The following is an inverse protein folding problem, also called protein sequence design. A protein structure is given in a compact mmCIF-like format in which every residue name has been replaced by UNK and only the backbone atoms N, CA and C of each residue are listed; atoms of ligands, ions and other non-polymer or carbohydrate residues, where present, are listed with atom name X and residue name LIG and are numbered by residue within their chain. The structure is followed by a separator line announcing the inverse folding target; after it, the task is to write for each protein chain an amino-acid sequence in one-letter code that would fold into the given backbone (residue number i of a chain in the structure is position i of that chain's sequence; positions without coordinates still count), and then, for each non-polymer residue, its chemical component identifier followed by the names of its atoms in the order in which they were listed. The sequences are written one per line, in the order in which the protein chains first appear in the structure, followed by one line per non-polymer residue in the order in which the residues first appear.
data_IF_865984541278
#
_entry.id   IF_865984541278
#
_cell.length_a   1.000
_cell.length_b   1.000
_cell.length_c   1.000
_cell.angle_alpha   90.00
_cell.angle_beta   90.00
_cell.angle_gamma   90.00
#
_symmetry.space_group_name_H-M   'P 1'
#
loop_
_entity.id
_entity.type
_entity.pdbx_description
1 polymer ?
#
# COMPACT_ATOMS: atom_id res chain seq x y z
N UNK A 1 4.09 -32.02 -3.86
CA UNK A 1 4.81 -32.08 -3.18
C UNK A 1 6.27 -32.08 -4.28
N UNK A 2 7.07 -31.29 -3.64
CA UNK A 2 7.94 -31.32 -4.31
C UNK A 2 9.37 -32.94 -4.01
N UNK A 3 9.81 -33.62 -5.22
CA UNK A 3 10.42 -35.29 -4.71
C UNK A 3 11.90 -33.97 -3.97
N UNK A 4 12.56 -35.63 -3.68
CA UNK A 4 14.47 -35.14 -3.06
C UNK A 4 15.21 -34.42 -4.15
N UNK A 5 14.72 -35.07 -5.26
CA UNK A 5 15.58 -34.41 -6.88
C UNK A 5 15.63 -32.93 -7.25
N UNK A 6 14.24 -32.92 -7.02
CA UNK A 6 14.04 -31.43 -7.57
C UNK A 6 14.68 -30.73 -6.78
N UNK A 7 14.25 -30.88 -5.01
CA UNK A 7 14.52 -29.93 -4.53
C UNK A 7 16.06 -29.38 -4.26
N UNK A 8 17.22 -30.88 -5.16
CA UNK A 8 18.63 -30.50 -5.45
C UNK A 8 18.80 -29.91 -6.33
N UNK A 9 18.14 -29.98 -7.28
CA UNK A 9 18.20 -29.04 -8.67
C UNK A 9 17.78 -28.01 -8.29
N UNK A 10 17.09 -27.59 -7.39
CA UNK A 10 16.58 -26.22 -7.53
C UNK A 10 17.59 -25.63 -6.59
N UNK A 11 18.57 -26.00 -5.44
CA UNK A 11 19.27 -25.25 -4.30
C UNK A 11 20.43 -25.03 -4.84
N UNK A 12 21.16 -26.17 -6.26
CA UNK A 12 22.09 -26.12 -6.55
C UNK A 12 22.03 -24.99 -8.02
N UNK A 13 20.90 -24.31 -8.34
CA UNK A 13 20.62 -23.57 -9.35
C UNK A 13 20.20 -22.26 -9.04
N UNK A 14 19.96 -22.31 -7.59
CA UNK A 14 19.39 -20.47 -6.82
C UNK A 14 20.41 -19.74 -7.09
N UNK A 15 22.05 -20.56 -6.80
CA UNK A 15 23.58 -19.04 -6.65
C UNK A 15 23.29 -18.63 -7.77
N UNK A 16 23.07 -19.24 -8.97
CA UNK A 16 23.34 -18.93 -10.45
C UNK A 16 22.77 -17.55 -10.97
N UNK A 17 21.56 -17.97 -10.25
CA UNK A 17 19.80 -16.78 -10.53
C UNK A 17 20.48 -15.86 -9.73
N UNK A 18 20.97 -15.62 -8.75
CA UNK A 18 21.09 -14.60 -7.73
C UNK A 18 22.41 -14.12 -8.56
N UNK A 19 23.38 -14.79 -8.90
CA UNK A 19 24.19 -13.86 -9.61
C UNK A 19 24.03 -12.69 -11.58
N UNK A 20 22.93 -13.28 -11.90
CA UNK A 20 21.95 -12.48 -13.27
C UNK A 20 20.68 -12.41 -12.19
N UNK A 21 19.93 -11.84 -11.02
CA UNK A 21 19.16 -11.68 -11.08
C UNK A 21 18.18 -10.20 -11.51
N UNK A 22 19.14 -9.12 -11.62
CA UNK A 22 18.88 -8.23 -12.17
C UNK A 22 18.33 -8.23 -13.60
N UNK A 23 19.23 -9.07 -14.24
CA UNK A 23 19.54 -8.76 -15.70
C UNK A 23 17.78 -10.20 -16.29
N UNK A 24 18.39 -11.16 -15.32
CA UNK A 24 16.75 -12.10 -14.93
C UNK A 24 15.27 -10.93 -14.99
N UNK A 25 14.87 -10.72 -14.57
CA UNK A 25 14.11 -9.64 -13.49
C UNK A 25 13.82 -8.57 -15.04
N UNK A 26 14.49 -8.01 -15.03
CA UNK A 26 14.17 -6.80 -16.19
C UNK A 26 13.88 -7.54 -17.65
N UNK A 27 14.74 -8.56 -18.27
CA UNK A 27 13.93 -9.72 -18.78
C UNK A 27 12.80 -10.14 -18.70
N UNK A 28 12.19 -11.06 -18.05
CA UNK A 28 10.93 -11.47 -17.59
C UNK A 28 10.20 -10.52 -17.25
N UNK A 29 10.10 -9.29 -17.29
CA UNK A 29 8.72 -8.12 -17.34
C UNK A 29 8.80 -7.66 -18.23
N UNK A 30 9.75 -7.20 -19.06
CA UNK A 30 9.88 -7.27 -20.66
C UNK A 30 9.08 -7.62 -21.39
N UNK A 31 9.37 -9.16 -21.05
CA UNK A 31 8.37 -10.59 -21.69
C UNK A 31 6.61 -10.53 -21.67
N UNK A 32 6.72 -10.32 -20.30
CA UNK A 32 5.72 -10.27 -19.83
C UNK A 32 4.65 -9.59 -20.06
N UNK A 33 5.13 -8.53 -20.32
CA UNK A 33 4.41 -6.98 -20.51
C UNK A 33 4.17 -6.71 -22.03
N UNK A 34 5.23 -7.25 -23.07
CA UNK A 34 4.88 -6.94 -24.54
C UNK A 34 4.29 -8.15 -24.54
N UNK A 35 4.15 -9.38 -24.43
CA UNK A 35 3.36 -10.77 -24.82
C UNK A 35 1.76 -10.74 -24.21
N UNK A 36 1.89 -10.40 -22.99
CA UNK A 36 0.53 -10.58 -21.67
C UNK A 36 -0.18 -9.01 -22.25
N UNK A 37 -0.59 -8.46 -22.88
CA UNK A 37 -0.83 -6.84 -22.74
C UNK A 37 -1.69 -6.91 -21.66
N UNK A 38 -3.20 -7.46 -21.59
CA UNK A 38 -4.14 -7.64 -20.28
C UNK A 38 -3.77 -7.74 -19.13
N UNK A 39 -1.98 -8.48 -18.44
CA UNK A 39 -1.60 -7.82 -17.30
C UNK A 39 -1.08 -6.69 -16.66
N UNK A 40 -0.92 -5.58 -17.81
CA UNK A 40 -0.39 -4.31 -18.02
C UNK A 40 -0.98 -3.76 -16.77
N UNK A 41 -2.57 -3.66 -16.42
CA UNK A 41 -3.35 -3.28 -15.69
C UNK A 41 -2.92 -3.16 -14.33
N UNK A 42 -2.61 -4.65 -14.26
CA UNK A 42 -1.86 -5.01 -12.42
C UNK A 42 -0.96 -4.67 -12.34
N UNK A 43 -0.18 -4.36 -12.81
CA UNK A 43 1.39 -3.31 -12.77
C UNK A 43 1.38 -1.62 -12.14
N UNK A 44 1.77 -0.97 -11.46
CA UNK A 44 1.53 0.31 -11.55
C UNK A 44 2.74 0.78 -12.48
N UNK A 45 1.90 1.60 -13.81
CA UNK A 45 2.43 1.73 -14.62
C UNK A 45 3.67 2.95 -14.11
N UNK A 46 3.30 3.49 -13.00
CA UNK A 46 4.83 4.94 -12.59
C UNK A 46 5.70 4.25 -12.64
N UNK A 47 5.93 2.74 -11.64
CA UNK A 47 6.31 2.09 -10.69
C UNK A 47 7.47 1.30 -11.57
N UNK A 48 6.96 1.11 -12.99
CA UNK A 48 7.36 0.09 -14.10
C UNK A 48 8.47 1.56 -15.02
N UNK A 49 8.21 2.82 -14.93
CA UNK A 49 9.56 3.34 -15.37
C UNK A 49 10.73 3.74 -14.32
N UNK A 50 10.51 3.43 -12.99
CA UNK A 50 11.66 3.68 -12.17
C UNK A 50 12.43 2.10 -11.80
N UNK A 51 11.62 0.70 -11.26
CA UNK A 51 12.27 -0.49 -11.88
C UNK A 51 12.23 -1.51 -10.75
N UNK A 52 11.41 -0.81 -9.52
CA UNK A 52 11.55 -1.14 -8.09
C UNK A 52 10.45 -2.02 -8.09
N UNK A 53 9.31 -2.18 -8.65
CA UNK A 53 8.28 -3.14 -8.36
C UNK A 53 8.79 -4.19 -9.19
N UNK A 54 9.79 -4.54 -10.69
CA UNK A 54 10.15 -5.66 -11.17
C UNK A 54 11.00 -6.46 -9.85
N UNK A 55 11.49 -6.03 -9.31
CA UNK A 55 12.50 -6.51 -8.03
C UNK A 55 11.74 -7.21 -7.34
N UNK A 56 10.87 -6.33 -6.85
CA UNK A 56 10.26 -7.51 -5.45
C UNK A 56 9.21 -8.82 -5.95
N UNK A 57 8.78 -9.07 -7.28
CA UNK A 57 8.20 -9.88 -7.24
C UNK A 57 9.48 -11.43 -7.73
N UNK A 58 10.39 -11.31 -8.18
CA UNK A 58 11.54 -12.36 -8.50
C UNK A 58 12.16 -12.44 -7.66
N UNK A 59 12.61 -11.22 -6.61
CA UNK A 59 13.04 -11.42 -5.31
C UNK A 59 12.43 -12.50 -4.41
N UNK A 60 10.99 -12.22 -4.36
CA UNK A 60 9.92 -13.40 -3.46
C UNK A 60 9.91 -14.59 -3.74
N UNK A 61 10.33 -15.22 -5.16
CA UNK A 61 10.33 -16.02 -5.94
C UNK A 61 11.57 -16.73 -5.56
N UNK A 62 12.90 -16.25 -5.71
CA UNK A 62 14.30 -16.51 -5.06
C UNK A 62 14.10 -16.99 -3.66
N UNK A 63 13.37 -16.05 -3.21
CA UNK A 63 13.50 -16.42 -1.47
C UNK A 63 12.80 -17.83 -0.89
N UNK A 64 11.52 -17.92 -2.03
CA UNK A 64 10.70 -19.14 -1.40
C UNK A 64 11.80 -20.51 -2.25
N UNK A 65 12.44 -20.03 -3.27
CA UNK A 65 13.70 -21.14 -3.59
C UNK A 65 14.51 -21.10 -2.93
N UNK A 66 15.22 -20.57 -1.70
CA UNK A 66 16.25 -20.49 -0.83
C UNK A 66 15.34 -21.47 0.22
N UNK A 67 13.85 -20.82 0.59
CA UNK A 67 13.28 -22.20 1.97
C UNK A 67 12.41 -22.83 1.39
N UNK A 68 12.76 -23.91 -0.03
CA UNK A 68 11.63 -24.53 -0.28
C UNK A 68 11.71 -25.97 0.30
N UNK A 69 12.15 -26.26 1.50
CA UNK A 69 12.45 -27.34 2.41
C UNK A 69 11.81 -26.90 3.69
N UNK A 70 11.43 -25.77 4.02
CA UNK A 70 11.16 -24.96 5.12
C UNK A 70 9.44 -23.91 4.75
N UNK A 71 9.14 -24.55 4.05
CA UNK A 71 7.65 -23.47 3.62
C UNK A 71 7.19 -23.25 5.32
N UNK A 72 7.36 -23.57 6.20
CA UNK A 72 6.82 -23.04 7.31
C UNK A 72 7.09 -21.68 7.86
N UNK A 73 8.58 -21.63 7.67
CA UNK A 73 9.14 -20.56 8.11
C UNK A 73 9.10 -19.39 7.21
N UNK A 74 7.67 -19.36 5.90
CA UNK A 74 8.16 -18.11 4.87
C UNK A 74 6.83 -17.21 5.82
N UNK A 75 5.62 -18.25 7.12
CA UNK A 75 5.22 -17.53 7.95
C UNK A 75 4.61 -15.45 7.26
N UNK A 76 4.98 -14.89 7.60
CA UNK A 76 4.34 -13.42 7.26
C UNK A 76 4.26 -12.88 5.80
N UNK A 77 5.70 -14.00 4.92
CA UNK A 77 5.83 -13.23 3.79
C UNK A 77 4.56 -13.69 3.12
N UNK A 78 4.14 -14.77 3.27
CA UNK A 78 2.67 -15.55 2.27
C UNK A 78 1.61 -14.55 2.83
N UNK A 79 1.52 -14.25 3.68
CA UNK A 79 0.49 -13.43 4.11
C UNK A 79 0.13 -11.86 3.66
N UNK A 80 2.04 -11.28 3.23
CA UNK A 80 1.77 -9.91 2.96
C UNK A 80 1.40 -10.35 1.50
N UNK A 81 2.53 -11.35 0.79
CA UNK A 81 2.31 -11.50 -0.63
C UNK A 81 0.74 -11.47 -0.79
N UNK A 82 -0.41 -12.20 -0.65
CA UNK A 82 -1.55 -12.58 -0.53
C UNK A 82 -2.50 -10.97 -0.52
N UNK A 83 -2.12 -10.66 0.60
CA UNK A 83 -2.76 -9.27 1.06
C UNK A 83 -2.67 -8.20 -0.38
N UNK A 84 -1.95 -8.49 -0.86
CA UNK A 84 -1.30 -7.68 -1.93
C UNK A 84 -2.08 -7.93 -3.18
N UNK A 85 -1.98 -9.19 -3.43
CA UNK A 85 -2.87 -10.17 -4.55
C UNK A 85 -4.05 -9.98 -4.57
N UNK A 86 -4.77 -9.85 -3.57
CA UNK A 86 -6.34 -9.77 -3.13
C UNK A 86 -6.49 -8.17 -3.36
N UNK A 87 -5.57 -7.23 -2.81
CA UNK A 87 -5.52 -5.79 -3.45
C UNK A 87 -5.86 -5.40 -4.81
N UNK A 88 -4.93 -6.37 -5.96
CA UNK A 88 -4.58 -6.08 -6.75
C UNK A 88 -5.82 -6.56 -8.02
N UNK A 89 -6.44 -7.58 -7.12
CA UNK A 89 -7.47 -8.49 -7.77
C UNK A 89 -6.53 -9.50 -8.59
N UNK A 90 -5.40 -10.33 -8.05
CA UNK A 90 -4.56 -11.52 -8.82
C UNK A 90 -5.56 -12.59 -8.65
N UNK A 91 -6.02 -13.45 -9.77
CA UNK A 91 -7.22 -14.84 -10.35
C UNK A 91 -5.79 -15.85 -10.51
N UNK A 92 -6.44 -16.94 -10.22
CA UNK A 92 -5.85 -17.95 -11.10
C UNK A 92 -5.29 -17.99 -12.54
N UNK A 93 -5.97 -17.64 -13.48
CA UNK A 93 -5.59 -17.39 -14.66
C UNK A 93 -4.19 -16.59 -15.12
N UNK A 94 -3.83 -15.85 -14.12
CA UNK A 94 -3.02 -14.91 -13.95
C UNK A 94 -0.99 -15.82 -13.96
N UNK A 95 -1.50 -16.68 -13.15
CA UNK A 95 -0.62 -17.33 -12.67
C UNK A 95 0.44 -17.98 -13.87
N UNK A 96 -0.22 -18.76 -14.93
CA UNK A 96 0.26 -19.58 -15.96
C UNK A 96 0.91 -18.41 -16.86
N UNK A 97 0.65 -17.43 -17.06
CA UNK A 97 1.19 -15.81 -17.87
C UNK A 97 2.69 -15.77 -17.32
N UNK A 98 2.84 -15.57 -15.59
CA UNK A 98 3.72 -15.27 -14.68
C UNK A 98 4.76 -16.74 -14.87
N UNK A 99 4.67 -17.84 -14.74
CA UNK A 99 4.85 -18.82 -14.81
C UNK A 99 5.63 -19.05 -16.17
N UNK A 100 5.25 -19.28 -17.16
CA UNK A 100 5.66 -19.46 -18.37
C UNK A 100 6.98 -18.13 -18.76
N UNK A 101 6.58 -16.90 -18.19
CA UNK A 101 7.42 -16.05 -18.35
C UNK A 101 8.86 -16.21 -17.62
N UNK A 102 8.18 -16.41 -16.52
CA UNK A 102 9.90 -16.83 -15.57
C UNK A 102 10.02 -17.87 -15.78
N UNK A 103 9.88 -19.04 -16.09
CA UNK A 103 10.92 -20.39 -16.69
C UNK A 103 11.59 -19.88 -17.90
N UNK A 104 10.71 -19.07 -18.48
CA UNK A 104 11.62 -18.74 -20.40
C UNK A 104 12.69 -17.96 -19.91
N UNK A 105 12.59 -16.86 -18.71
CA UNK A 105 13.85 -15.75 -18.35
C UNK A 105 14.92 -16.92 -17.19
N UNK A 106 14.96 -17.76 -17.12
CA UNK A 106 15.16 -18.61 -16.10
C UNK A 106 16.13 -19.36 -17.11
N UNK A 107 15.65 -20.49 -17.87
CA UNK A 107 16.19 -20.97 -19.09
C UNK A 107 17.33 -20.34 -19.44
N UNK A 108 17.25 -19.02 -20.40
CA UNK A 108 17.97 -18.16 -20.50
C UNK A 108 19.16 -17.29 -20.11
N UNK A 109 18.72 -17.06 -18.78
CA UNK A 109 20.03 -17.05 -17.74
C UNK A 109 20.63 -17.87 -17.22
N UNK A 110 20.43 -19.15 -17.11
CA UNK A 110 21.12 -20.05 -16.71
C UNK A 110 22.34 -20.79 -18.32
N UNK A 111 21.33 -20.82 -19.00
CA UNK A 111 21.97 -21.06 -20.50
C UNK A 111 21.84 -22.49 -21.10
N UNK A 112 22.03 -22.56 -22.30
CA UNK A 112 21.65 -24.61 -22.65
C UNK A 112 22.02 -25.25 -21.81
N UNK A 113 23.42 -25.42 -21.21
CA UNK A 113 24.04 -26.46 -20.72
C UNK A 113 23.14 -27.05 -19.12
N UNK A 114 22.34 -26.23 -18.50
CA UNK A 114 22.46 -25.94 -17.53
C UNK A 114 20.75 -25.73 -17.46
N UNK A 115 20.33 -25.17 -18.02
CA UNK A 115 18.93 -25.19 -18.66
C UNK A 115 18.01 -26.68 -19.15
N UNK A 116 18.89 -27.63 -18.46
CA UNK A 116 18.10 -29.39 -19.14
C UNK A 116 16.71 -29.43 -18.34
N UNK A 117 16.19 -30.20 -19.38
CA UNK A 117 14.33 -30.21 -19.42
C UNK A 117 14.66 -30.40 -17.90
N UNK A 118 15.17 -31.55 -17.47
CA UNK A 118 15.55 -31.84 -15.81
C UNK A 118 15.18 -30.59 -14.74
N UNK A 119 16.20 -29.50 -15.30
CA UNK A 119 16.18 -28.47 -14.61
C UNK A 119 15.00 -27.40 -14.94
N UNK A 120 14.13 -27.38 -15.64
CA UNK A 120 13.23 -26.42 -15.94
C UNK A 120 12.04 -27.54 -15.46
N UNK A 121 12.16 -28.06 -15.44
CA UNK A 121 10.83 -29.34 -14.85
C UNK A 121 10.88 -29.09 -13.01
N UNK A 122 11.79 -28.79 -12.77
CA UNK A 122 12.43 -28.80 -11.35
C UNK A 122 11.62 -27.49 -11.01
N UNK A 123 12.20 -26.21 -11.43
CA UNK A 123 11.37 -25.10 -11.38
C UNK A 123 10.25 -24.82 -11.32
N UNK A 124 9.67 -25.36 -12.37
CA UNK A 124 8.58 -25.56 -13.07
C UNK A 124 7.49 -26.02 -12.23
N UNK A 125 7.88 -27.66 -11.52
CA UNK A 125 7.31 -28.17 -9.98
C UNK A 125 7.14 -26.92 -8.94
N UNK A 126 7.95 -26.54 -8.49
CA UNK A 126 8.31 -25.61 -7.69
C UNK A 126 7.38 -24.14 -7.56
N UNK A 127 7.66 -23.59 -8.85
CA UNK A 127 6.81 -22.57 -9.17
C UNK A 127 4.96 -22.88 -8.87
N UNK A 128 4.42 -24.27 -9.25
CA UNK A 128 3.54 -24.39 -9.48
C UNK A 128 2.59 -24.90 -7.55
N UNK A 129 4.02 -25.39 -6.62
CA UNK A 129 3.67 -25.66 -5.70
C UNK A 129 3.27 -24.11 -5.00
N UNK A 130 4.58 -22.89 -5.02
CA UNK A 130 4.12 -21.73 -4.78
C UNK A 130 2.67 -20.99 -4.94
N UNK A 131 2.51 -21.32 -6.12
CA UNK A 131 1.09 -20.69 -6.88
C UNK A 131 0.41 -21.33 -6.33
N UNK A 132 0.28 -22.98 -5.94
CA UNK A 132 -1.25 -23.20 -5.10
C UNK A 132 -1.52 -22.86 -4.13
N UNK A 133 -0.52 -22.95 -3.07
CA UNK A 133 -0.61 -22.34 -2.11
C UNK A 133 -0.95 -20.68 -2.33
N UNK A 134 -0.59 -19.51 -2.72
CA UNK A 134 -1.01 -18.27 -3.11
C UNK A 134 -2.54 -18.40 -3.04
N UNK A 135 -3.22 -19.20 -4.47
CA UNK A 135 -4.29 -19.23 -5.07
C UNK A 135 -4.96 -19.63 -4.11
N UNK A 136 -4.83 -20.89 -3.32
CA UNK A 136 -5.64 -20.91 -2.04
C UNK A 136 -5.84 -20.10 -1.10
N UNK A 137 -4.68 -19.36 -0.49
CA UNK A 137 -4.66 -18.79 1.03
C UNK A 137 -5.79 -16.96 -0.26
N UNK A 138 -5.96 -16.98 -1.54
CA UNK A 138 -6.17 -15.61 -1.93
C UNK A 138 -7.78 -15.72 -2.29
N UNK A 139 -8.09 -16.88 -2.86
CA UNK A 139 -9.27 -17.49 -3.14
C UNK A 139 -10.04 -17.48 -1.35
N UNK A 140 -9.50 -17.66 -0.29
CA UNK A 140 -10.25 -18.08 0.74
C UNK A 140 -10.31 -16.44 1.21
N UNK A 141 -9.41 -15.65 0.95
CA UNK A 141 -9.83 -14.05 1.29
C UNK A 141 -10.68 -13.23 0.66
N UNK A 142 -11.12 -14.17 -0.86
CA UNK A 142 -11.92 -13.23 -1.74
C UNK A 142 -13.24 -13.96 -1.18
N UNK A 143 -13.47 -15.00 -0.74
CA UNK A 143 -14.88 -15.67 -0.19
C UNK A 143 -15.19 -15.03 1.25
N UNK A 144 -14.26 -15.05 1.83
CA UNK A 144 -14.37 -14.34 3.21
C UNK A 144 -14.84 -12.53 3.06
N UNK A 145 -14.01 -11.78 2.26
CA UNK A 145 -14.52 -10.35 1.79
C UNK A 145 -15.46 -10.56 1.16
N UNK A 146 -16.00 -11.24 0.41
CA UNK A 146 -17.63 -11.53 -0.30
C UNK A 146 -18.30 -11.96 0.67
N UNK A 147 -18.28 -12.93 1.89
CA UNK A 147 -19.39 -13.37 2.66
C UNK A 147 -19.79 -12.28 3.82
N UNK A 148 -18.55 -10.75 4.14
CA UNK A 148 -18.56 -10.12 5.06
C UNK A 148 -20.17 -9.15 4.96
N UNK A 149 -20.49 -8.84 5.69
CA UNK A 149 -21.80 -7.89 5.49
C UNK A 149 -21.15 -6.79 4.45
N UNK A 150 -22.25 -6.31 3.49
CA UNK A 150 -21.46 -5.38 2.37
C UNK A 150 -20.65 -5.67 1.54
N UNK A 151 -19.83 -7.34 1.80
CA UNK A 151 -19.02 -7.59 1.26
C UNK A 151 -19.09 -8.00 -0.60
N UNK A 152 -17.94 -8.00 -1.13
CA UNK A 152 -18.12 -8.27 -2.59
C UNK A 152 -16.69 -8.85 -3.01
N UNK A 153 -16.39 -9.42 -3.83
CA UNK A 153 -15.22 -10.09 -4.90
C UNK A 153 -15.78 -9.17 -6.80
N UNK A 154 -14.18 -9.09 -6.82
CA UNK A 154 -14.13 -8.43 -7.86
C UNK A 154 -14.85 -6.60 -7.99
N UNK A 155 -15.09 -5.93 -8.54
CA UNK A 155 -15.37 -5.13 -9.41
C UNK A 155 -16.79 -4.77 -8.55
N UNK A 156 -17.58 -3.54 -7.63
CA UNK A 156 -18.69 -3.10 -7.31
C UNK A 156 -18.61 -1.53 -7.71
N UNK A 157 -20.14 -1.47 -8.15
CA UNK A 157 -19.82 0.01 -9.08
C UNK A 157 -20.28 1.03 -7.99
N UNK A 158 -20.01 2.41 -7.50
CA UNK A 158 -20.06 3.08 -7.12
C UNK A 158 -20.38 4.85 -7.75
N UNK A 159 -21.18 5.46 -7.39
CA UNK A 159 -21.30 6.58 -7.73
C UNK A 159 -20.52 7.81 -6.79
N UNK A 160 -20.03 8.81 -7.35
CA UNK A 160 -19.71 9.68 -6.74
C UNK A 160 -20.76 11.04 -6.32
N UNK A 161 -20.94 10.79 -4.73
CA UNK A 161 -22.03 11.44 -4.19
C UNK A 161 -21.81 13.07 -3.97
N UNK A 162 -20.39 13.31 -3.65
CA UNK A 162 -20.08 14.34 -3.27
C UNK A 162 -18.07 14.62 -3.31
N UNK A 163 -17.74 16.06 -3.60
CA UNK A 163 -16.44 16.36 -3.72
C UNK A 163 -16.36 17.72 -2.52
N UNK A 164 -15.40 17.52 -2.32
CA UNK A 164 -14.69 18.68 -1.10
C UNK A 164 -13.32 19.21 -1.70
N UNK A 165 -13.28 20.20 -1.48
CA UNK A 165 -11.92 21.13 -1.63
C UNK A 165 -11.53 21.02 -0.34
N UNK A 166 -10.16 20.37 -0.36
CA UNK A 166 -9.56 20.31 0.94
C UNK A 166 -8.27 21.32 1.28
N UNK A 167 -7.70 21.50 0.29
CA UNK A 167 -6.39 22.41 0.13
C UNK A 167 -6.33 23.21 -1.30
N UNK A 168 -5.14 23.54 -1.53
CA UNK A 168 -5.24 24.14 -3.10
C UNK A 168 -4.73 22.83 -4.13
N UNK A 169 -4.02 21.70 -3.32
CA UNK A 169 -3.98 20.64 -4.19
C UNK A 169 -4.80 19.22 -3.70
N UNK A 170 -5.59 19.60 -2.52
CA UNK A 170 -6.18 18.01 -2.06
C UNK A 170 -7.70 18.35 -2.37
N UNK A 171 -8.40 17.05 -3.09
CA UNK A 171 -9.64 17.20 -2.85
C UNK A 171 -10.43 16.04 -2.32
N UNK A 172 -11.41 15.80 -1.51
CA UNK A 172 -11.86 14.66 -1.23
C UNK A 172 -13.34 14.63 -1.76
N UNK A 173 -13.27 13.01 -1.98
CA UNK A 173 -14.37 12.25 -2.82
C UNK A 173 -15.26 11.34 -2.12
N UNK A 174 -16.24 11.15 -2.09
CA UNK A 174 -17.05 10.78 -1.47
C UNK A 174 -18.30 9.96 -2.83
N UNK A 175 -17.92 8.46 -2.35
CA UNK A 175 -18.65 7.37 -3.13
C UNK A 175 -19.70 6.57 -2.35
N UNK A 176 -20.95 6.68 -2.91
CA UNK A 176 -21.81 5.74 -2.37
C UNK A 176 -22.04 4.36 -3.80
N UNK A 177 -22.76 3.35 -2.89
CA UNK A 177 -22.88 1.88 -3.64
C UNK A 177 -23.63 2.54 -4.72
N UNK A 178 -23.52 2.13 -6.25
CA UNK A 178 -24.52 2.53 -6.94
C UNK A 178 -26.27 1.14 -6.50
N UNK A 179 -25.97 0.06 -6.31
CA UNK A 179 -26.63 -0.58 -5.85
C UNK A 179 -28.05 -0.18 -4.32
N UNK A 180 -27.12 0.47 -3.95
CA UNK A 180 -28.23 1.75 -2.46
C UNK A 180 -27.46 0.03 -1.67
N UNK A 181 -27.03 -0.57 -1.41
CA UNK A 181 -26.71 -2.13 -0.37
C UNK A 181 -25.70 -1.53 0.63
N UNK A 182 -25.27 -2.09 1.78
CA UNK A 182 -24.78 -2.07 2.34
C UNK A 182 -23.10 -1.92 1.62
N UNK A 183 -21.89 -1.27 2.82
CA UNK A 183 -20.36 -1.53 2.13
C UNK A 183 -19.68 -2.22 3.51
N UNK A 184 -18.65 -2.73 2.84
CA UNK A 184 -17.97 -3.44 3.80
C UNK A 184 -17.25 -2.30 4.34
N UNK A 185 -17.00 -2.86 6.01
CA UNK A 185 -16.42 -1.75 7.02
C UNK A 185 -14.78 -1.89 6.66
N UNK A 186 -14.18 -0.82 6.52
CA UNK A 186 -12.87 -1.50 6.17
C UNK A 186 -12.06 -1.12 7.94
N UNK A 187 -10.64 -1.53 8.13
CA UNK A 187 -10.50 -0.79 9.33
C UNK A 187 -9.09 0.19 9.15
N UNK A 188 -9.33 1.34 9.92
CA UNK A 188 -9.26 2.53 10.01
C UNK A 188 -7.41 2.34 9.70
N UNK A 189 -6.90 2.70 8.07
CA UNK A 189 -5.75 3.05 7.31
C UNK A 189 -6.16 2.23 6.33
N UNK A 190 -6.61 1.36 6.28
CA UNK A 190 -7.01 0.62 4.60
C UNK A 190 -6.99 1.49 3.53
N UNK A 191 -6.95 1.02 2.45
CA UNK A 191 -6.89 1.78 1.03
C UNK A 191 -8.31 1.09 0.65
N UNK A 192 -8.63 1.46 -0.42
CA UNK A 192 -9.30 1.03 -1.42
C UNK A 192 -9.06 1.05 -3.01
N UNK A 193 -9.26 -0.06 -3.99
CA UNK A 193 -8.37 -0.37 -5.26
C UNK A 193 -9.53 0.24 -5.65
N UNK A 194 -9.32 1.28 -6.97
CA UNK A 194 -10.35 1.58 -8.40
C UNK A 194 -9.82 1.45 -9.32
N UNK A 195 -10.56 0.96 -10.25
CA UNK A 195 -10.47 1.01 -11.53
C UNK A 195 -11.13 1.73 -12.68
N UNK A 196 -10.77 2.53 -13.60
CA UNK A 196 -11.10 3.80 -14.52
C UNK A 196 -10.61 2.97 -15.90
N UNK A 197 -11.30 3.35 -16.97
CA UNK A 197 -11.05 3.28 -18.58
C UNK A 197 -10.37 4.99 -18.90
N UNK A 198 -9.77 5.08 -19.17
CA UNK A 198 -9.06 6.50 -19.63
C UNK A 198 -8.20 6.80 -21.08
N UNK A 199 -9.25 7.04 -21.96
CA UNK A 199 -8.26 6.92 -23.62
C UNK A 199 -8.11 5.48 -23.89
N UNK A 200 -9.14 4.50 -23.52
CA UNK A 200 -9.14 3.20 -24.00
C UNK A 200 -8.39 2.49 -22.95
N UNK A 201 -7.25 2.70 -22.01
CA UNK A 201 -6.55 1.81 -21.22
C UNK A 201 -7.10 1.81 -19.83
N UNK A 202 -7.28 0.79 -19.41
CA UNK A 202 -7.50 0.41 -18.04
C UNK A 202 -6.52 0.61 -16.84
N UNK A 203 -6.75 1.67 -15.76
CA UNK A 203 -5.68 2.17 -14.78
C UNK A 203 -6.85 1.86 -13.52
N UNK A 204 -5.35 1.23 -12.93
CA UNK A 204 -5.53 1.05 -11.26
C UNK A 204 -5.25 1.84 -10.44
N UNK A 205 -5.23 2.41 -9.45
CA UNK A 205 -4.80 3.43 -8.77
C UNK A 205 -5.83 2.48 -7.01
N UNK A 206 -4.98 3.12 -6.10
CA UNK A 206 -5.16 2.48 -4.36
C UNK A 206 -5.63 4.07 -3.92
N UNK A 207 -5.87 4.27 -2.98
CA UNK A 207 -6.25 5.45 -2.04
C UNK A 207 -6.95 5.15 -0.81
N UNK A 208 -5.89 5.63 0.42
CA UNK A 208 -6.24 5.69 1.55
C UNK A 208 -7.56 5.90 1.83
N UNK A 209 -8.64 4.84 2.41
CA UNK A 209 -10.05 5.16 2.93
C UNK A 209 -9.68 6.63 4.29
N UNK A 210 -9.88 7.62 3.84
CA UNK A 210 -9.91 8.85 4.60
C UNK A 210 -10.57 8.67 5.92
N UNK A 211 -11.76 8.21 6.02
CA UNK A 211 -12.99 8.26 7.14
C UNK A 211 -13.33 7.09 7.18
N UNK A 212 -14.09 7.00 8.58
CA UNK A 212 -14.74 5.94 8.74
C UNK A 212 -15.83 5.63 7.98
N UNK A 213 -16.27 4.44 7.24
CA UNK A 213 -17.60 4.23 6.42
C UNK A 213 -19.08 4.35 6.74
N UNK A 214 -18.95 4.90 8.04
CA UNK A 214 -20.04 4.66 9.41
C UNK A 214 -21.46 4.94 8.73
N UNK A 215 -21.53 6.27 7.96
CA UNK A 215 -22.70 6.60 7.12
C UNK A 215 -22.42 5.46 5.58
N UNK A 216 -22.66 4.70 5.66
CA UNK A 216 -22.52 3.82 4.23
C UNK A 216 -21.77 4.76 3.12
N UNK A 217 -21.07 5.29 3.56
CA UNK A 217 -19.76 5.89 1.75
C UNK A 217 -18.94 5.90 2.16
N UNK A 218 -17.98 5.39 1.24
CA UNK A 218 -16.44 5.64 0.89
C UNK A 218 -15.45 6.91 0.84
N UNK A 219 -15.09 7.57 1.95
CA UNK A 219 -14.00 8.75 1.63
C UNK A 219 -12.74 8.29 1.13
N UNK A 220 -12.57 9.38 -0.10
CA UNK A 220 -10.59 9.34 -0.25
C UNK A 220 -10.90 10.63 -0.45
N UNK A 221 -9.33 10.62 -0.11
CA UNK A 221 -8.74 12.36 -0.53
C UNK A 221 -7.37 12.23 -1.16
N UNK A 222 -7.50 12.70 -2.41
CA UNK A 222 -6.63 12.89 -3.87
C UNK A 222 -6.07 14.07 -4.08
N UNK A 223 -4.51 13.77 -3.90
CA UNK A 223 -3.58 15.20 -4.19
C UNK A 223 -3.60 15.04 -5.71
N UNK A 224 -3.80 15.95 -5.93
CA UNK A 224 -3.28 16.59 -7.94
C UNK A 224 -1.76 15.98 -7.71
N UNK A 225 -1.38 15.41 -8.50
CA UNK A 225 0.08 15.02 -8.80
C UNK A 225 0.24 15.47 -10.37
N UNK A 226 1.37 16.61 -10.68
CA UNK A 226 1.81 17.12 -11.65
C UNK A 226 2.06 15.62 -12.78
N UNK A 227 0.90 15.91 -13.93
CA UNK A 227 1.45 14.62 -14.89
C UNK A 227 0.62 13.69 -14.52
N UNK A 228 -0.24 13.13 -13.19
CA UNK A 228 -0.91 11.95 -12.73
C UNK A 228 -1.96 11.79 -13.68
N UNK A 229 -1.64 10.86 -14.45
CA UNK A 229 -3.13 10.66 -15.13
C UNK A 229 -4.51 10.63 -14.19
N UNK A 230 -4.85 9.64 -13.46
CA UNK A 230 -5.91 9.25 -12.76
C UNK A 230 -6.17 10.63 -12.16
N UNK A 231 -5.17 11.01 -11.03
CA UNK A 231 -5.19 12.11 -10.02
C UNK A 231 -5.89 13.48 -10.79
N UNK A 232 -5.57 13.79 -11.99
CA UNK A 232 -5.90 14.79 -12.70
C UNK A 232 -7.13 14.55 -13.18
N UNK A 233 -7.82 13.46 -13.78
CA UNK A 233 -8.88 13.54 -14.56
C UNK A 233 -9.64 13.19 -12.81
N UNK A 234 -9.90 13.09 -11.47
CA UNK A 234 -10.79 12.81 -10.64
C UNK A 234 -10.66 14.37 -10.41
N UNK A 235 -9.87 15.77 -10.67
CA UNK A 235 -9.84 16.74 -10.10
C UNK A 235 -10.52 17.34 -10.55
N UNK A 236 -10.53 17.26 -12.54
CA UNK A 236 -10.72 17.69 -13.21
C UNK A 236 -12.15 17.50 -14.28
N UNK A 237 -12.22 16.25 -14.24
CA UNK A 237 -12.69 15.45 -15.77
C UNK A 237 -13.98 14.30 -14.40
N UNK A 238 -13.84 14.61 -13.60
CA UNK A 238 -15.02 13.32 -12.86
C UNK A 238 -16.03 14.49 -11.89
N UNK A 239 -17.54 14.94 -12.29
CA UNK A 239 -18.20 15.38 -11.75
C UNK A 239 -19.20 14.60 -11.02
N UNK A 240 -19.70 15.28 -10.38
CA UNK A 240 -20.90 14.43 -8.73
C UNK A 240 -21.91 13.54 -9.88
N UNK A 241 -22.30 12.15 -9.79
CA UNK A 241 -23.23 11.79 -10.44
C UNK A 241 -22.34 10.13 -11.31
N UNK A 242 -20.87 11.28 -11.23
CA UNK A 242 -19.74 9.69 -12.31
C UNK A 242 -19.86 8.45 -11.78
N UNK A 243 -19.81 7.37 -12.30
CA UNK A 243 -19.56 5.83 -11.85
C UNK A 243 -18.65 5.62 -11.97
N UNK A 244 -18.29 4.75 -10.88
CA UNK A 244 -16.44 4.06 -10.77
C UNK A 244 -16.65 2.72 -10.01
N UNK A 245 -15.86 1.87 -10.44
CA UNK A 245 -15.37 0.51 -10.25
C UNK A 245 -14.87 0.39 -8.88
N UNK A 246 -15.15 -0.01 -7.90
CA UNK A 246 -14.07 -0.40 -6.80
C UNK A 246 -13.84 -1.63 -6.25
N UNK A 247 -12.70 -1.85 -5.64
CA UNK A 247 -12.58 -3.24 -5.68
C UNK A 247 -12.77 -3.03 -3.68
N UNK A 248 -12.72 -4.59 -3.06
CA UNK A 248 -12.82 -4.48 -1.72
C UNK A 248 -11.84 -3.64 -1.01
N UNK A 249 -12.12 -2.84 0.03
CA UNK A 249 -11.15 -2.70 1.00
C UNK A 249 -9.94 -3.36 1.69
N UNK A 250 -8.71 -3.13 1.51
CA UNK A 250 -7.58 -4.34 1.68
C UNK A 250 -6.68 -3.20 2.13
N UNK A 251 -5.54 -4.08 2.94
CA UNK A 251 -4.07 -3.23 3.35
C UNK A 251 -4.23 -3.49 4.97
N UNK A 252 -2.71 -3.81 5.37
CA UNK A 252 -2.08 -4.49 6.54
C UNK A 252 -1.82 -3.00 7.19
N UNK A 253 -2.21 -2.04 6.59
CA UNK A 253 -1.77 -0.81 7.81
C UNK A 253 -3.06 -0.21 8.13
N UNK A 254 -3.31 -0.91 9.67
CA UNK A 254 -3.88 -0.20 10.12
C UNK A 254 -4.10 -0.23 11.74
N UNK A 255 -5.13 0.69 12.22
CA UNK A 255 -4.89 1.09 13.54
C UNK A 255 -5.43 -0.54 14.55
N UNK A 256 -4.33 -0.67 15.23
CA UNK A 256 -4.79 -1.92 16.02
C UNK A 256 -4.80 -1.49 17.48
N UNK A 257 -5.26 -1.86 17.99
CA UNK A 257 -6.48 -2.07 19.29
C UNK A 257 -5.20 -2.53 20.51
N UNK A 258 -5.49 -0.81 21.17
CA UNK A 258 -4.20 -0.75 22.43
C UNK A 258 -4.47 0.49 23.30
N UNK A 259 -3.71 0.07 24.10
CA UNK A 259 -4.06 1.68 25.59
C UNK A 259 -2.57 2.22 25.56
N UNK A 260 -2.02 2.00 25.18
CA UNK A 260 -0.46 2.80 24.52
C UNK A 260 -1.02 4.08 24.19
N UNK A 261 0.05 5.25 24.29
CA UNK A 261 -0.41 6.26 23.48
C UNK A 261 -0.33 5.77 22.10
N UNK A 262 -0.94 7.32 21.39
CA UNK A 262 -1.13 6.33 20.31
C UNK A 262 -0.36 8.02 19.17
N UNK A 263 0.59 8.37 18.25
CA UNK A 263 1.06 9.02 17.52
C UNK A 263 0.90 8.50 16.19
N UNK A 264 0.55 9.77 15.60
CA UNK A 264 -0.01 9.73 14.04
C UNK A 264 0.71 10.75 13.36
N UNK A 265 2.05 10.13 12.50
CA UNK A 265 3.01 10.99 12.19
C UNK A 265 2.39 11.03 10.36
N UNK A 266 2.21 12.14 9.72
CA UNK A 266 2.10 12.49 8.32
C UNK A 266 2.92 13.80 7.27
N UNK A 267 3.07 13.24 6.38
CA UNK A 267 3.99 14.39 5.39
C UNK A 267 3.15 14.50 4.05
N UNK A 268 2.40 15.84 4.17
CA UNK A 268 1.76 15.95 3.02
C UNK A 268 0.34 15.07 2.72
N UNK A 269 0.24 14.30 1.84
CA UNK A 269 -1.14 13.30 1.36
C UNK A 269 -1.18 12.36 2.19
N UNK A 270 -0.38 11.85 2.76
CA UNK A 270 -0.07 10.24 3.85
C UNK A 270 -0.66 11.01 4.95
N UNK A 271 -1.31 12.37 5.36
CA UNK A 271 -2.18 12.47 6.23
C UNK A 271 -3.41 11.97 5.94
N UNK A 272 -3.72 11.05 4.78
CA UNK A 272 -4.78 10.29 4.23
C UNK A 272 -5.43 8.92 5.11
N UNK A 273 -4.64 8.23 5.09
CA UNK A 273 -5.10 7.13 6.70
C UNK A 273 -5.02 7.66 8.04
N UNK A 274 -4.31 8.64 8.38
CA UNK A 274 -4.50 9.18 9.76
C UNK A 274 -5.44 9.15 9.75
N UNK A 275 -6.37 10.31 9.76
CA UNK A 275 -7.83 10.35 9.66
C UNK A 275 -8.25 9.62 9.68
N UNK A 276 -8.43 8.50 9.62
CA UNK A 276 -9.61 7.05 9.80
C UNK A 276 -9.23 6.80 11.25
N UNK A 277 -7.60 6.34 11.64
CA UNK A 277 -7.08 5.96 12.69
C UNK A 277 -7.53 7.03 13.84
N UNK A 278 -7.30 8.18 13.16
CA UNK A 278 -7.60 9.40 14.34
C UNK A 278 -9.20 9.34 15.04
N UNK A 279 -9.93 9.36 13.83
CA UNK A 279 -11.56 9.25 14.44
C UNK A 279 -12.18 7.96 15.20
N UNK A 280 -10.78 6.58 14.77
CA UNK A 280 -11.56 5.42 15.81
C UNK A 280 -10.48 5.73 16.86
N UNK A 281 -9.28 6.24 16.87
CA UNK A 281 -8.61 6.55 18.59
C UNK A 281 -9.66 7.27 19.54
N UNK A 282 -10.15 8.43 18.72
CA UNK A 282 -11.15 9.44 19.49
C UNK A 282 -12.27 8.86 19.90
N UNK A 283 -12.46 7.59 19.99
CA UNK A 283 -13.77 6.47 20.62
C UNK A 283 -13.16 6.22 21.56
N UNK A 284 -12.07 6.15 22.22
CA UNK A 284 -11.37 5.61 23.38
C UNK A 284 -10.87 7.03 24.28
N UNK A 285 -10.27 6.01 24.98
CA UNK A 285 -9.86 7.21 26.21
C UNK A 285 -8.13 7.20 25.81
N UNK A 286 -7.61 6.75 25.09
CA UNK A 286 -6.35 6.40 24.65
C UNK A 286 -5.86 7.95 24.27
N UNK A 287 -4.44 8.20 24.72
CA UNK A 287 -4.06 9.90 24.76
C UNK A 287 -3.98 9.88 22.91
N UNK A 288 -3.82 10.64 22.74
CA UNK A 288 -3.49 10.74 20.92
C UNK A 288 -2.42 12.03 20.38
N UNK A 289 -1.39 12.01 19.82
CA UNK A 289 -0.48 12.82 19.57
C UNK A 289 -0.87 12.80 18.33
N UNK A 290 -1.20 13.95 17.38
CA UNK A 290 -1.26 13.63 15.86
C UNK A 290 -0.56 15.14 15.34
N UNK A 291 0.39 14.37 14.32
CA UNK A 291 1.75 15.87 14.18
C UNK A 291 1.98 15.71 12.60
N UNK A 292 1.40 16.90 11.76
CA UNK A 292 1.02 16.98 10.63
C UNK A 292 2.66 18.01 10.05
N UNK A 293 3.04 17.56 9.38
CA UNK A 293 3.71 18.33 8.23
C UNK A 293 3.27 18.36 6.76
N UNK A 294 3.47 19.77 6.32
CA UNK A 294 3.29 20.09 5.11
C UNK A 294 4.36 20.81 4.40
N UNK A 295 3.94 21.71 3.32
CA UNK A 295 4.52 22.28 2.63
C UNK A 295 4.54 23.67 3.47
N UNK A 296 3.73 24.13 3.22
CA UNK A 296 3.28 25.30 3.68
C UNK A 296 1.38 25.27 4.36
N UNK A 297 0.88 26.25 4.74
CA UNK A 297 -0.77 26.34 4.99
C UNK A 297 -1.57 26.16 4.11
N UNK A 298 -1.36 26.56 2.53
CA UNK A 298 -2.02 26.80 1.61
C UNK A 298 -2.09 25.24 1.12
N UNK A 299 -1.14 24.48 1.46
CA UNK A 299 -0.97 23.17 1.04
C UNK A 299 -1.92 22.09 1.95
N UNK A 300 -2.12 22.53 3.20
CA UNK A 300 -2.36 21.58 4.32
C UNK A 300 -3.55 21.05 4.35
N UNK A 301 -4.42 20.34 3.90
CA UNK A 301 -5.36 20.27 3.96
C UNK A 301 -6.16 19.47 5.48
N UNK A 302 -7.04 19.83 5.56
CA UNK A 302 -7.89 18.87 7.28
C UNK A 302 -7.70 19.95 8.48
N UNK A 303 -7.36 20.86 8.33
CA UNK A 303 -6.52 21.67 9.18
C UNK A 303 -7.73 22.18 10.11
N UNK A 304 -8.81 22.71 9.93
CA UNK A 304 -9.75 23.17 10.62
C UNK A 304 -11.01 22.03 11.30
N UNK A 305 -10.99 20.83 11.07
CA UNK A 305 -11.75 19.45 11.00
C UNK A 305 -10.74 19.06 12.33
N UNK A 306 -9.18 19.28 12.35
CA UNK A 306 -8.68 18.58 13.21
C UNK A 306 -8.30 19.22 14.21
N UNK A 307 -8.47 21.39 14.24
CA UNK A 307 -8.42 21.76 14.77
C UNK A 307 -9.77 21.76 16.02
N UNK A 308 -10.50 21.23 15.22
CA UNK A 308 -11.78 21.19 15.85
C UNK A 308 -12.17 20.31 16.67
N UNK A 309 -11.14 18.99 16.63
CA UNK A 309 -11.26 17.53 16.70
C UNK A 309 -10.94 17.81 18.71
N UNK A 310 -9.05 18.82 18.31
CA UNK A 310 -8.66 18.97 19.44
C UNK A 310 -9.50 19.81 20.22
N UNK A 311 -10.02 20.84 19.98
CA UNK A 311 -11.03 21.21 21.36
C UNK A 311 -11.96 20.64 21.99
N UNK A 312 -12.52 19.26 21.26
CA UNK A 312 -13.51 18.25 21.36
C UNK A 312 -12.72 17.45 22.40
N UNK A 313 -12.40 16.88 22.35
CA UNK A 313 -11.38 16.03 22.66
C UNK A 313 -10.07 16.22 23.81
N UNK A 314 -9.95 15.76 24.81
CA UNK A 314 -8.91 16.44 25.79
C UNK A 314 -7.74 15.30 25.68
N UNK A 315 -7.82 14.76 25.14
CA UNK A 315 -6.87 13.16 24.93
C UNK A 315 -6.08 13.19 23.75
N UNK A 316 -6.94 14.66 22.73
CA UNK A 316 -5.92 14.65 21.53
C UNK A 316 -4.74 16.06 21.75
N UNK A 317 -4.03 15.84 21.17
CA UNK A 317 -2.75 17.11 21.05
C UNK A 317 -2.09 16.85 19.29
N UNK A 318 -2.22 18.09 19.04
CA UNK A 318 -2.23 18.46 17.36
C UNK A 318 -0.90 19.37 17.46
N UNK A 319 -0.38 18.93 16.43
CA UNK A 319 1.34 19.58 15.76
C UNK A 319 1.76 20.00 14.72
N UNK A 320 1.77 21.00 14.27
CA UNK A 320 1.90 21.27 12.63
C UNK A 320 3.09 21.88 12.36
N UNK A 321 3.63 21.40 11.29
CA UNK A 321 5.39 21.33 11.24
C UNK A 321 5.09 21.86 9.42
N UNK A 322 5.98 23.13 9.15
CA UNK A 322 5.51 23.64 7.43
C UNK A 322 7.17 23.66 7.48
N UNK A 323 7.67 23.52 6.01
CA UNK A 323 8.84 23.64 5.86
C UNK A 323 8.94 24.97 5.41
N UNK A 324 7.93 26.05 4.68
CA UNK A 324 7.85 27.25 4.58
C UNK A 324 6.67 28.00 5.23
N UNK A 325 6.64 29.11 5.54
CA UNK A 325 5.86 30.25 6.15
C UNK A 325 5.04 31.06 4.69
N UNK A 326 4.05 30.84 4.22
CA UNK A 326 3.77 31.53 3.17
C UNK A 326 2.95 32.77 3.40
N UNK A 327 3.06 33.37 4.57
CA UNK A 327 3.04 34.40 5.10
C UNK A 327 1.01 34.84 4.46
N UNK A 328 0.26 33.89 4.43
CA UNK A 328 -0.54 33.89 4.22
C UNK A 328 -1.86 33.23 4.83
N UNK A 329 -1.31 32.37 5.48
CA UNK A 329 -2.46 30.80 5.81
C UNK A 329 -1.85 31.17 7.49
N UNK A 330 -2.81 30.65 7.81
CA UNK A 330 -2.01 30.48 9.80
C UNK A 330 -0.89 29.56 10.09
N UNK A 331 -0.08 30.05 10.93
CA UNK A 331 1.26 29.96 10.93
C UNK A 331 0.91 28.02 11.42
N UNK A 332 2.12 27.45 11.60
CA UNK A 332 2.04 26.27 11.82
C UNK A 332 3.39 26.30 13.33
N UNK A 333 2.84 25.58 14.11
CA UNK A 333 3.67 25.53 15.41
C UNK A 333 5.00 25.27 15.45
N UNK A 334 5.62 24.99 14.33
CA UNK A 334 6.97 25.06 13.83
C UNK A 334 7.42 25.05 12.55
N UNK A 335 7.89 26.26 12.08
CA UNK A 335 8.89 26.30 11.08
C UNK A 335 10.13 25.58 10.37
N UNK A 336 10.45 25.14 8.92
CA UNK A 336 11.52 23.81 8.72
C UNK A 336 10.76 22.75 8.70
N UNK A 337 11.98 21.16 8.36
CA UNK A 337 11.76 20.48 8.71
C UNK A 337 11.68 19.50 10.13
N UNK A 338 10.59 18.56 10.15
CA UNK A 338 10.49 18.07 11.32
C UNK A 338 12.29 17.54 11.84
N UNK A 339 12.72 17.92 13.26
CA UNK A 339 13.69 17.99 13.52
C UNK A 339 13.85 16.89 14.37
N UNK A 340 14.61 16.58 15.19
CA UNK A 340 14.98 15.12 16.54
C UNK A 340 14.13 15.54 17.46
N UNK A 341 14.73 16.79 17.56
CA UNK A 341 14.52 17.54 18.94
C UNK A 341 13.06 18.13 19.14
N UNK A 342 12.27 18.37 17.99
CA UNK A 342 10.80 19.02 18.20
C UNK A 342 10.13 17.47 18.01
N UNK A 343 10.84 16.61 17.48
CA UNK A 343 9.26 15.32 17.76
C UNK A 343 10.15 15.31 19.30
N UNK A 344 10.94 15.10 20.08
CA UNK A 344 11.04 14.47 21.00
C UNK A 344 10.35 15.46 22.13
N UNK A 345 10.13 17.28 21.95
CA UNK A 345 8.84 17.75 22.63
C UNK A 345 7.54 17.31 22.32
N UNK A 346 7.44 16.90 21.02
CA UNK A 346 5.78 16.37 21.00
C UNK A 346 5.57 15.08 21.11
N UNK A 347 6.49 14.50 20.98
CA UNK A 347 6.00 13.23 21.76
C UNK A 347 5.77 13.06 22.96
N UNK A 348 4.55 12.07 23.23
CA UNK A 348 4.61 11.67 24.79
C UNK A 348 5.42 10.80 25.86
N UNK A 349 5.40 11.88 26.83
CA UNK A 349 6.91 11.50 27.83
C UNK A 349 7.76 10.15 28.46
N UNK A 350 6.18 9.20 28.19
CA UNK A 350 6.30 7.39 27.77
C UNK A 350 6.71 7.12 26.38
N UNK A 351 7.80 6.70 26.17
CA UNK A 351 8.43 5.81 24.81
C UNK A 351 7.69 4.30 24.16
N UNK A 352 6.78 3.75 25.55
CA UNK A 352 6.23 3.15 25.08
C UNK A 352 5.10 2.97 24.77
N UNK A 353 4.74 3.94 22.95
CA UNK A 353 3.60 4.21 22.26
C UNK A 353 3.26 3.67 20.76
N UNK A 354 2.40 3.49 20.34
CA UNK A 354 2.52 2.93 19.14
C UNK A 354 2.36 4.48 18.27
N UNK A 355 3.43 4.06 16.99
CA UNK A 355 3.81 5.30 15.96
C UNK A 355 3.26 4.87 14.58
N UNK A 356 2.28 5.52 13.90
CA UNK A 356 1.92 5.23 12.18
C UNK A 356 1.90 6.36 11.92
N UNK A 357 3.76 5.94 10.83
CA UNK A 357 3.55 7.55 9.88
C UNK A 357 3.88 7.16 8.54
N UNK A 358 3.59 8.20 7.62
CA UNK A 358 3.23 8.29 6.48
C UNK A 358 3.65 9.38 5.70
N UNK A 359 3.93 9.32 4.66
CA UNK A 359 4.14 10.46 3.72
C UNK A 359 5.28 10.13 2.45
N UNK A 360 6.32 11.10 1.94
CA UNK A 360 7.28 10.68 1.05
C UNK A 360 8.62 10.21 1.92
N UNK A 361 9.20 9.22 1.04
CA UNK A 361 10.63 8.48 1.24
C UNK A 361 11.44 9.01 2.76
N UNK A 362 11.91 10.36 1.99
CA UNK A 362 12.65 11.22 2.72
C UNK A 362 12.06 11.12 4.05
N UNK A 363 10.92 11.96 4.58
CA UNK A 363 10.19 12.14 4.85
C UNK A 363 10.56 10.75 6.22
N UNK A 364 9.83 9.87 5.96
CA UNK A 364 9.35 8.11 6.74
C UNK A 364 10.67 7.70 6.76
N UNK A 365 12.06 8.41 6.41
CA UNK A 365 13.06 7.60 6.91
C UNK A 365 13.76 8.58 7.75
N UNK A 366 13.37 9.58 7.92
CA UNK A 366 14.05 10.71 9.24
C UNK A 366 13.06 10.36 10.20
N UNK A 367 11.63 10.59 9.81
CA UNK A 367 10.60 10.11 11.50
C UNK A 367 11.35 8.68 12.02
N UNK A 368 11.34 8.05 11.47
CA UNK A 368 11.58 6.52 11.56
C UNK A 368 13.33 6.30 12.49
N UNK A 369 14.55 7.43 11.94
CA UNK A 369 15.63 7.52 12.36
C UNK A 369 15.26 7.75 14.10
N UNK A 370 14.38 9.24 13.78
CA UNK A 370 14.10 10.41 15.11
C UNK A 370 13.57 9.27 16.53
N UNK A 371 12.46 8.26 15.62
CA UNK A 371 11.97 7.54 16.55
C UNK A 371 12.64 6.44 17.26
N UNK A 372 13.66 5.90 16.72
CA UNK A 372 14.16 5.55 17.50
C UNK A 372 15.51 5.27 18.35
N UNK A 373 16.20 6.60 17.65
CA UNK A 373 16.77 7.73 18.91
C UNK A 373 16.47 8.01 20.05
N UNK A 374 15.10 8.55 19.44
CA UNK A 374 14.40 9.01 20.81
C UNK A 374 13.64 7.53 22.36
N UNK A 375 14.04 6.34 21.70
CA UNK A 375 14.18 5.31 22.33
C UNK A 375 12.31 4.05 21.99
N UNK A 376 11.78 4.97 20.94
CA UNK A 376 10.41 3.84 20.75
C UNK A 376 11.08 2.90 19.90
N UNK A 377 10.32 1.70 20.37
CA UNK A 377 10.38 0.28 20.12
C UNK A 377 10.88 -0.05 18.50
N UNK A 378 11.11 -0.53 18.01
CA UNK A 378 10.83 -0.65 16.28
C UNK A 378 9.46 -1.53 15.95
N UNK A 379 8.97 -2.35 16.98
CA UNK A 379 8.09 -3.44 16.69
C UNK A 379 6.61 -2.04 16.60
N UNK A 380 6.84 -1.04 17.29
CA UNK A 380 5.64 -0.32 17.31
C UNK A 380 5.86 1.20 16.72
N UNK A 381 6.57 1.14 15.67
CA UNK A 381 6.97 1.66 14.84
C UNK A 381 6.27 1.48 13.11
N UNK A 382 4.93 1.75 12.97
CA UNK A 382 4.56 1.12 11.69
C UNK A 382 4.49 2.23 10.74
N UNK A 383 4.77 1.95 9.46
CA UNK A 383 4.71 2.56 8.02
C UNK A 383 4.31 1.84 6.91
N UNK A 384 3.37 2.12 6.09
CA UNK A 384 2.95 2.15 4.49
C UNK A 384 3.51 3.15 3.78
N UNK A 385 4.00 2.99 2.36
CA UNK A 385 3.97 4.02 1.27
C UNK A 385 2.72 3.53 0.40
N UNK A 386 2.93 5.33 -0.12
CA UNK A 386 1.95 5.50 -1.86
C UNK A 386 2.61 5.04 -2.60
N UNK A 387 3.53 3.52 -2.74
CA UNK A 387 4.43 3.01 -3.73
C UNK A 387 4.87 1.91 -3.41
N UNK A 388 5.57 0.68 -4.42
CA UNK A 388 6.25 -0.24 -3.87
C UNK A 388 6.62 -0.41 -2.48
N UNK A 389 7.06 -0.93 -1.96
CA UNK A 389 7.45 -1.28 -0.35
C UNK A 389 8.90 -0.75 -0.66
N UNK A 390 9.90 0.04 0.15
CA UNK A 390 11.17 0.34 0.12
C UNK A 390 11.84 0.28 1.06
N UNK A 391 13.18 -0.23 1.28
CA UNK A 391 14.09 -0.14 2.72
C UNK A 391 13.64 1.40 3.17
N UNK A 392 13.74 1.86 4.37
CA UNK A 392 14.08 2.91 4.97
C UNK A 392 15.28 2.88 6.07
N UNK A 393 15.96 2.92 5.23
CA UNK A 393 17.49 3.30 6.04
C UNK A 393 17.89 3.92 6.95
#
# INVERSE_FOLDING_TARGET
MLSREERAIIRSTVPLLESGGEALITHFYRMMLSEYPQVRPLFNQAHQASGDQPRALANGVLMYARHIDQLDQLGDLVAKIVNKHVALQILPEHYPIVGACLLRAIAEVLGEEIATPQVIAAWGAAYNQLADILIGAETGMYEQKAAAPGGWRGEREFILAARVQESSEITSFYFEPADKGAILVAEPGQYIGMKLVLDGEEMRRNYSLSALADNGQYRISVKREPGGRVSNHLHHHFPIGSSIQLFPPSGDFFLTQSDKPLVLISGGVGITPTLAMLQAALQTERPVHFIHCARNGGVHAFRDWIDDLAQRHPQLKRFYCYDEDDGLSPAADKVGLLSQEQLAQWLPQQRDLDAYFLGPKGFMAAVKRHLKALGVPDGQSRYEFFGPAAALE
#
